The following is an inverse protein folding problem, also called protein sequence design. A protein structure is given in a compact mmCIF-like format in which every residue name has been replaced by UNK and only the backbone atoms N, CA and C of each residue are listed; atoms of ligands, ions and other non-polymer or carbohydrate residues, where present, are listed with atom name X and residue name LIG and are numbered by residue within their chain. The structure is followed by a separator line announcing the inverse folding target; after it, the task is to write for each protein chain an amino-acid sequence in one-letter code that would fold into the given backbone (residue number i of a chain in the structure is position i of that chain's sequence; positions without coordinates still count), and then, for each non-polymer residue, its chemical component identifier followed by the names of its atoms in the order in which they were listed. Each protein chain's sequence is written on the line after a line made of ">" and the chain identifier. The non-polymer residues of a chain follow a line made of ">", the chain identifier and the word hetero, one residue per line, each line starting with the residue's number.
data_IF_978155103194
#
_entry.id   IF_978155103194
#
_cell.length_a   1.000
_cell.length_b   1.000
_cell.length_c   1.000
_cell.angle_alpha   90.00
_cell.angle_beta   90.00
_cell.angle_gamma   90.00
#
_symmetry.space_group_name_H-M   'P 1'
#
loop_
_entity.id
_entity.type
_entity.pdbx_description
1 polymer ?
#
# COMPACT_ATOMS: atom_id res chain seq x y z
N UNK A 1 -30.06 -16.06 1.97
CA UNK A 1 -29.44 -15.78 1.03
C UNK A 1 -29.18 -14.40 1.61
N UNK A 2 -28.61 -13.98 2.13
CA UNK A 2 -27.92 -12.14 2.55
C UNK A 2 -26.46 -11.77 2.72
N UNK A 3 -25.82 -12.60 1.80
CA UNK A 3 -24.38 -12.21 1.49
C UNK A 3 -23.96 -10.67 1.62
N UNK A 4 -25.12 -10.04 0.71
CA UNK A 4 -25.06 -8.72 0.30
C UNK A 4 -25.68 -7.79 1.18
N UNK A 5 -25.65 -7.64 2.76
CA UNK A 5 -26.31 -6.87 3.07
C UNK A 5 -25.65 -5.08 3.10
N UNK A 6 -26.25 -4.47 3.17
CA UNK A 6 -25.65 -2.99 2.70
C UNK A 6 -24.09 -2.86 3.58
N UNK A 7 -24.51 -3.18 4.91
CA UNK A 7 -23.49 -2.85 5.78
C UNK A 7 -21.81 -3.74 5.30
N UNK A 8 -22.17 -5.46 4.71
CA UNK A 8 -20.86 -5.80 4.40
C UNK A 8 -20.57 -5.42 3.09
N UNK A 9 -21.58 -5.15 2.63
CA UNK A 9 -21.04 -3.83 1.10
C UNK A 9 -20.15 -2.59 1.87
N UNK A 10 -20.69 -1.74 2.41
CA UNK A 10 -19.85 -0.82 3.16
C UNK A 10 -18.36 -1.23 3.70
N UNK A 11 -18.54 -2.02 4.82
CA UNK A 11 -17.25 -2.52 5.31
C UNK A 11 -16.30 -3.14 4.05
N UNK A 12 -16.93 -4.01 3.05
CA UNK A 12 -15.62 -4.73 1.99
C UNK A 12 -15.26 -3.29 0.68
N UNK A 13 -16.30 -2.67 0.97
CA UNK A 13 -15.53 -1.00 0.28
C UNK A 13 -14.27 -0.31 1.12
N UNK A 14 -14.75 -0.31 1.97
CA UNK A 14 -13.63 0.18 3.15
C UNK A 14 -12.40 -0.57 2.83
N UNK A 15 -12.31 -1.46 2.83
CA UNK A 15 -11.57 -2.68 3.33
C UNK A 15 -10.78 -2.71 1.96
N UNK A 16 -11.39 -2.61 0.80
CA UNK A 16 -10.70 -2.64 -0.51
C UNK A 16 -10.24 -1.19 -0.77
N UNK A 17 -10.70 -0.25 -0.37
CA UNK A 17 -9.79 1.05 -0.51
C UNK A 17 -8.87 1.08 0.65
N UNK A 18 -8.94 0.45 1.35
CA UNK A 18 -7.82 1.04 2.63
C UNK A 18 -6.71 -0.17 1.81
N UNK A 19 -7.06 -1.62 1.76
CA UNK A 19 -5.60 -2.38 0.69
C UNK A 19 -5.11 -1.55 -0.61
N UNK A 20 -6.48 -1.21 -1.06
CA UNK A 20 -5.81 -0.70 -2.67
C UNK A 20 -4.84 0.48 -1.99
N UNK A 21 -5.19 1.49 -1.60
CA UNK A 21 -4.29 2.26 -0.72
C UNK A 21 -2.55 1.94 -0.23
N UNK A 22 -2.42 0.65 0.62
CA UNK A 22 -1.49 -0.44 0.99
C UNK A 22 -0.90 -0.38 0.07
N UNK A 23 -1.48 -1.79 -1.13
CA UNK A 23 -0.64 -1.74 -2.51
C UNK A 23 0.01 -1.11 -3.31
N UNK A 24 -0.91 0.26 -3.41
CA UNK A 24 -0.31 1.39 -4.01
C UNK A 24 0.76 2.00 -3.71
N UNK A 25 0.87 2.26 -2.62
CA UNK A 25 1.81 2.96 -1.78
C UNK A 25 3.42 1.80 -2.14
N UNK A 26 2.91 0.45 -1.65
CA UNK A 26 4.22 -0.29 -1.59
C UNK A 26 4.53 -0.58 -3.24
N UNK A 27 3.79 -0.32 -4.18
CA UNK A 27 4.10 -0.66 -5.32
C UNK A 27 4.51 0.76 -5.67
N UNK A 28 4.65 1.79 -5.46
CA UNK A 28 5.17 3.04 -5.60
C UNK A 28 6.37 2.98 -5.08
N UNK A 29 6.96 2.65 -4.30
CA UNK A 29 8.17 2.10 -3.51
C UNK A 29 9.04 1.05 -4.50
N UNK A 30 8.16 0.01 -4.23
CA UNK A 30 9.26 -1.10 -5.50
C UNK A 30 9.43 -0.83 -6.77
N UNK A 31 8.20 0.38 -7.60
CA UNK A 31 8.89 0.35 -8.83
C UNK A 31 9.76 1.96 -8.53
N UNK A 32 9.96 2.84 -7.94
CA UNK A 32 10.95 3.61 -7.84
C UNK A 32 12.33 2.70 -7.29
N UNK A 33 12.68 1.71 -6.62
CA UNK A 33 13.27 0.43 -6.35
C UNK A 33 13.86 0.62 -7.69
N UNK A 34 13.30 -0.54 -8.60
CA UNK A 34 13.30 -1.00 -10.14
C UNK A 34 13.87 0.37 -10.94
N UNK A 35 13.49 1.06 -11.05
CA UNK A 35 13.64 2.72 -11.22
C UNK A 35 15.23 2.93 -10.85
N UNK A 36 15.62 3.11 -9.88
CA UNK A 36 16.79 3.19 -9.37
C UNK A 36 17.66 2.37 -9.60
N UNK A 37 17.29 0.91 -9.94
CA UNK A 37 17.94 -0.46 -10.26
C UNK A 37 18.43 -0.17 -11.84
N UNK A 38 17.70 -0.18 -12.78
CA UNK A 38 17.56 0.24 -14.18
C UNK A 38 18.74 1.41 -14.38
N UNK A 39 18.86 2.39 -13.63
CA UNK A 39 19.69 3.66 -13.73
C UNK A 39 21.67 3.31 -13.32
N UNK A 40 21.11 2.42 -11.43
CA UNK A 40 22.71 2.86 -10.69
C UNK A 40 22.93 1.63 -10.65
N UNK A 41 22.59 0.83 -9.50
CA UNK A 41 23.13 -0.52 -9.43
C UNK A 41 22.06 -1.16 -9.17
N UNK A 42 22.56 -2.47 -9.08
CA UNK A 42 21.56 -3.31 -8.38
C UNK A 42 21.93 -3.64 -6.36
N UNK A 43 21.03 -3.73 -5.78
CA UNK A 43 21.27 -3.60 -4.23
C UNK A 43 20.19 -4.43 -3.86
N UNK A 44 20.39 -5.81 -3.01
CA UNK A 44 19.48 -6.43 -2.18
C UNK A 44 18.96 -5.51 -1.11
N UNK A 45 20.27 -4.98 -0.28
CA UNK A 45 19.81 -4.38 0.99
C UNK A 45 18.95 -3.31 1.15
N UNK A 46 19.30 -2.31 -0.51
CA UNK A 46 18.20 -1.36 -1.00
C UNK A 46 16.58 -1.49 -1.38
N UNK A 47 16.57 -2.65 -1.98
CA UNK A 47 15.48 -3.42 -2.28
C UNK A 47 14.40 -3.93 -1.11
N UNK A 48 14.87 -4.15 -0.01
CA UNK A 48 14.39 -4.48 1.04
C UNK A 48 13.55 -2.67 1.97
N UNK A 49 15.22 -2.40 2.32
CA UNK A 49 14.87 -1.00 2.94
C UNK A 49 13.44 0.48 2.14
N UNK A 50 13.36 0.30 0.69
CA UNK A 50 12.52 0.44 0.04
C UNK A 50 10.75 -0.11 0.03
N UNK A 51 10.83 -1.56 0.36
CA UNK A 51 9.81 -2.45 0.41
C UNK A 51 9.23 -1.87 2.19
N UNK A 52 10.35 -2.20 2.87
CA UNK A 52 9.97 -1.98 4.44
C UNK A 52 9.61 -0.32 4.48
N UNK A 53 10.10 0.95 4.00
CA UNK A 53 9.53 2.47 4.00
C UNK A 53 8.24 2.03 3.24
N UNK A 54 7.90 1.65 1.78
CA UNK A 54 6.14 1.40 1.23
C UNK A 54 5.56 0.68 2.30
N UNK A 55 5.88 -0.27 3.25
CA UNK A 55 4.78 -0.68 3.98
C UNK A 55 4.60 0.42 4.98
N UNK A 56 5.55 0.60 5.97
CA UNK A 56 5.03 2.16 6.10
C UNK A 56 4.27 2.87 6.26
N UNK A 57 4.97 3.69 4.86
CA UNK A 57 4.24 4.65 4.08
C UNK A 57 2.63 4.15 3.99
N UNK A 58 2.32 2.87 3.51
CA UNK A 58 1.08 2.16 2.97
C UNK A 58 0.35 2.40 4.51
N UNK A 59 0.62 2.01 5.58
CA UNK A 59 0.03 1.57 6.73
C UNK A 59 -0.28 3.21 7.10
N UNK A 60 0.68 3.97 7.53
CA UNK A 60 0.39 5.49 7.94
C UNK A 60 -0.52 6.29 7.04
N UNK A 61 -0.49 6.40 5.57
CA UNK A 61 -1.73 7.04 4.73
C UNK A 61 -2.78 6.00 5.24
N UNK A 62 -3.02 4.68 5.13
CA UNK A 62 -3.90 4.46 5.52
C UNK A 62 -4.99 4.71 6.85
N UNK A 63 -3.86 4.56 7.71
CA UNK A 63 -4.29 5.49 9.50
C UNK A 63 -4.86 6.75 9.02
N UNK A 64 -3.97 7.63 8.49
CA UNK A 64 -4.59 9.10 8.15
C UNK A 64 -5.81 9.68 7.20
N UNK A 65 -5.93 8.46 6.25
CA UNK A 65 -7.17 8.75 5.85
C UNK A 65 -8.78 7.66 6.56
N UNK A 66 -8.32 6.72 7.69
CA UNK A 66 -9.08 6.71 8.96
C UNK A 66 -9.26 7.70 9.40
N UNK A 67 -8.22 8.42 10.18
CA UNK A 67 -8.62 8.87 11.39
C UNK A 67 -8.86 9.99 10.93
N UNK A 68 -8.78 10.59 9.40
CA UNK A 68 -9.15 11.99 8.81
C UNK A 68 -8.20 13.48 9.51
N UNK A 69 -7.04 13.14 10.06
CA UNK A 69 -6.31 13.76 9.96
C UNK A 69 -5.49 14.82 9.16
#
# INVERSE_FOLDING_TARGET
>A
MIFFNKDFMHYFSLLGFLGFVIVGNIGIFIFLYKLIEKYFFKSTPLFVLFTVIGVFSGFYNAYNLIMKK
#
